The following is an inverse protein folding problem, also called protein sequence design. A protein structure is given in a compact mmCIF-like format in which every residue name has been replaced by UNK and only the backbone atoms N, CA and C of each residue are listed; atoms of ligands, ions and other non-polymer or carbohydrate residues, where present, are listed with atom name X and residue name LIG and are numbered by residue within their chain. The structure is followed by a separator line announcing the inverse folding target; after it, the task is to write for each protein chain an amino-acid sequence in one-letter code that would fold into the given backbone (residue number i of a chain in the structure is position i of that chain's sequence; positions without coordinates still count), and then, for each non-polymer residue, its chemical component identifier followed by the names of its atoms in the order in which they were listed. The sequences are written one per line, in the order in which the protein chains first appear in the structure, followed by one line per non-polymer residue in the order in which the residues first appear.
data_IF_242300539732
#
_entry.id   IF_242300539732
#
_cell.length_a   1.000
_cell.length_b   1.000
_cell.length_c   1.000
_cell.angle_alpha   90.00
_cell.angle_beta   90.00
_cell.angle_gamma   90.00
#
_symmetry.space_group_name_H-M   'P 1'
#
loop_
_entity.id
_entity.type
_entity.pdbx_description
1 polymer ?
#
# COMPACT_ATOMS: atom_id res chain seq x y z
N UNK A 1 -17.65 -43.07 -36.18
CA UNK A 1 -18.44 -42.50 -34.98
C UNK A 1 -17.29 -41.35 -34.23
N UNK A 2 -17.84 -40.69 -33.24
CA UNK A 2 -16.91 -39.63 -33.02
C UNK A 2 -17.10 -40.12 -31.06
N UNK A 3 -16.52 -39.34 -30.63
CA UNK A 3 -16.13 -38.66 -29.64
C UNK A 3 -14.96 -38.21 -28.58
N UNK A 4 -14.70 -36.76 -28.35
CA UNK A 4 -14.21 -36.20 -27.95
C UNK A 4 -14.45 -35.53 -26.60
N UNK A 5 -13.70 -35.94 -25.51
CA UNK A 5 -13.81 -34.72 -24.55
C UNK A 5 -12.45 -34.89 -23.48
N UNK A 6 -11.47 -33.69 -23.85
CA UNK A 6 -10.41 -33.31 -22.90
C UNK A 6 -11.74 -32.89 -21.69
N UNK A 7 -11.13 -32.26 -20.51
CA UNK A 7 -11.17 -31.89 -19.47
C UNK A 7 -10.94 -32.19 -18.34
N UNK A 8 -9.79 -32.18 -17.99
CA UNK A 8 -9.43 -31.56 -16.60
C UNK A 8 -9.87 -29.80 -15.83
N UNK A 9 -11.12 -30.65 -15.40
CA UNK A 9 -11.23 -29.42 -14.27
C UNK A 9 -10.98 -29.94 -12.73
N UNK A 10 -10.06 -28.23 -12.65
CA UNK A 10 -9.70 -27.49 -11.03
C UNK A 10 -8.24 -27.26 -10.95
N UNK A 11 -7.50 -26.30 -11.24
CA UNK A 11 -7.70 -25.75 -9.60
C UNK A 11 -8.05 -24.14 -9.32
N UNK A 12 -9.44 -24.65 -8.70
CA UNK A 12 -9.99 -23.11 -8.39
C UNK A 12 -9.38 -23.62 -6.99
N UNK A 13 -9.65 -24.79 -5.88
CA UNK A 13 -9.04 -24.89 -4.65
C UNK A 13 -8.18 -24.67 -4.15
N UNK A 14 -6.79 -24.74 -5.28
CA UNK A 14 -5.29 -24.39 -4.61
C UNK A 14 -4.68 -22.93 -4.70
N UNK A 15 -6.23 -21.84 -5.54
CA UNK A 15 -5.67 -20.67 -4.93
C UNK A 15 -6.48 -20.06 -4.07
N UNK A 16 -8.04 -20.81 -3.66
CA UNK A 16 -8.38 -20.35 -2.69
C UNK A 16 -7.40 -21.01 -1.00
N UNK A 17 -6.98 -21.99 -1.14
CA UNK A 17 -6.16 -22.37 -0.03
C UNK A 17 -4.94 -21.73 0.03
N UNK A 18 -4.33 -21.93 -0.63
CA UNK A 18 -2.86 -21.32 -1.00
C UNK A 18 -3.46 -19.40 0.22
N UNK A 19 -4.45 -18.99 -0.87
CA UNK A 19 -5.27 -17.93 0.12
C UNK A 19 -6.10 -17.84 1.43
N UNK A 20 -6.13 -18.68 2.03
CA UNK A 20 -6.53 -19.26 3.23
C UNK A 20 -5.57 -19.31 4.10
N UNK A 21 -4.25 -20.38 3.73
CA UNK A 21 -3.24 -20.66 4.43
C UNK A 21 -2.27 -19.72 5.02
N UNK A 22 -2.74 -17.68 4.24
CA UNK A 22 -1.81 -16.82 4.96
C UNK A 22 -2.53 -16.39 5.60
N UNK A 23 -3.82 -16.22 5.71
CA UNK A 23 -4.75 -15.67 7.08
C UNK A 23 -4.27 -15.97 7.99
N UNK A 24 -3.78 -17.61 8.16
CA UNK A 24 -3.23 -17.97 9.48
C UNK A 24 -2.12 -17.24 9.55
N UNK A 25 -1.13 -16.65 8.92
CA UNK A 25 -0.17 -15.81 9.44
C UNK A 25 -0.61 -14.39 9.85
N UNK A 26 -0.92 -15.02 10.98
CA UNK A 26 -0.75 -13.38 12.03
C UNK A 26 0.68 -12.69 11.95
N UNK A 27 0.61 -11.47 11.48
CA UNK A 27 1.42 -11.00 11.60
C UNK A 27 0.73 -9.78 12.21
N UNK A 28 1.63 -9.03 13.33
CA UNK A 28 0.97 -8.16 14.07
C UNK A 28 0.56 -7.19 13.23
N UNK A 29 -0.83 -6.68 13.12
CA UNK A 29 -0.73 -5.32 12.64
C UNK A 29 0.29 -4.23 12.85
N UNK A 30 0.79 -4.55 14.01
CA UNK A 30 1.56 -3.17 14.51
C UNK A 30 2.82 -3.45 13.70
N UNK A 31 3.60 -4.26 13.06
CA UNK A 31 4.39 -4.56 11.81
C UNK A 31 4.44 -3.54 10.46
N UNK A 32 3.36 -3.20 10.33
CA UNK A 32 3.17 -2.78 9.29
C UNK A 32 2.90 -1.09 9.03
N UNK A 33 2.36 -0.45 10.34
CA UNK A 33 2.57 0.73 10.40
C UNK A 33 3.89 1.54 10.28
N UNK A 34 3.62 2.73 9.27
CA UNK A 34 5.56 3.24 8.87
C UNK A 34 6.00 3.51 10.37
N UNK A 35 7.01 2.73 10.36
CA UNK A 35 7.46 3.65 11.56
C UNK A 35 8.55 4.66 10.76
N UNK A 36 8.87 5.86 11.91
CA UNK A 36 9.79 6.73 11.60
C UNK A 36 10.77 7.03 10.81
N UNK A 37 11.63 6.34 10.70
CA UNK A 37 12.54 5.46 9.87
C UNK A 37 12.21 5.16 8.50
N UNK A 38 10.79 4.57 8.68
CA UNK A 38 10.41 4.64 6.94
C UNK A 38 9.68 5.83 6.76
N UNK A 39 9.69 6.93 6.92
CA UNK A 39 9.02 8.39 7.10
C UNK A 39 9.93 8.85 6.24
N UNK A 40 11.26 8.94 7.45
CA UNK A 40 12.86 9.36 7.41
C UNK A 40 12.84 9.52 5.57
N UNK A 41 12.86 7.60 5.18
CA UNK A 41 13.32 7.31 4.00
C UNK A 41 12.43 7.69 2.90
N UNK A 42 10.99 8.05 3.19
CA UNK A 42 10.27 8.35 2.27
C UNK A 42 10.47 10.26 1.80
N UNK A 43 10.58 10.81 3.15
CA UNK A 43 10.88 12.24 3.03
C UNK A 43 12.56 12.73 2.10
N UNK A 44 13.56 11.79 2.10
CA UNK A 44 14.73 11.80 1.54
C UNK A 44 14.36 11.53 0.25
N UNK A 45 13.85 10.81 -0.24
CA UNK A 45 13.26 10.21 -1.78
C UNK A 45 12.62 11.66 -2.34
N UNK A 46 11.59 12.29 -1.65
CA UNK A 46 10.82 12.99 -2.22
C UNK A 46 11.48 14.59 -2.39
N UNK A 47 12.93 14.83 -1.53
CA UNK A 47 13.70 15.69 -1.52
C UNK A 47 14.45 15.86 -2.83
N UNK A 48 14.88 14.59 -3.15
CA UNK A 48 15.65 14.34 -4.12
C UNK A 48 14.83 14.48 -5.69
N UNK A 49 14.08 13.98 -5.63
CA UNK A 49 12.56 14.35 -6.84
C UNK A 49 11.81 15.54 -6.26
N UNK A 50 12.50 16.21 -5.81
CA UNK A 50 12.33 17.83 -5.80
C UNK A 50 10.51 17.93 -5.28
N UNK A 51 9.89 16.95 -4.29
CA UNK A 51 8.54 17.48 -3.85
C UNK A 51 8.25 18.87 -3.12
N UNK A 52 6.82 18.84 -3.43
CA UNK A 52 6.46 20.14 -2.35
C UNK A 52 6.67 20.26 -1.06
N UNK A 53 7.65 21.50 -0.85
CA UNK A 53 8.32 21.61 0.72
C UNK A 53 7.21 21.46 1.87
N UNK A 54 5.64 21.49 1.77
CA UNK A 54 5.30 21.90 2.73
C UNK A 54 4.48 20.43 3.06
N UNK A 55 4.13 19.34 1.99
CA UNK A 55 4.06 18.14 2.27
C UNK A 55 5.56 17.58 3.06
N UNK A 56 6.71 17.60 2.46
CA UNK A 56 7.58 16.90 3.37
C UNK A 56 7.90 17.54 4.96
N UNK A 57 7.95 19.36 5.24
CA UNK A 57 7.20 19.41 6.21
C UNK A 57 5.98 18.64 7.31
N UNK A 58 5.33 18.03 6.67
CA UNK A 58 4.03 17.36 6.96
C UNK A 58 4.30 16.07 7.24
N UNK A 59 5.05 15.22 6.37
CA UNK A 59 5.53 14.43 6.87
C UNK A 59 7.34 14.30 8.06
N UNK A 60 7.75 15.53 8.40
CA UNK A 60 8.80 15.40 9.19
C UNK A 60 8.09 15.19 10.79
N UNK A 61 7.32 16.15 10.45
CA UNK A 61 6.24 16.08 11.70
C UNK A 61 5.49 14.94 12.04
N UNK A 62 4.87 14.37 11.23
CA UNK A 62 4.61 13.30 11.43
C UNK A 62 5.62 11.82 12.25
N UNK A 63 7.20 12.15 11.30
CA UNK A 63 8.34 10.98 11.93
C UNK A 63 8.56 11.78 13.49
N UNK A 64 8.24 12.91 13.66
CA UNK A 64 8.76 13.10 15.15
C UNK A 64 7.82 12.44 15.94
N UNK A 65 6.46 12.57 15.79
CA UNK A 65 4.97 12.21 16.50
C UNK A 65 5.36 10.49 16.94
N UNK A 66 5.88 9.88 15.53
CA UNK A 66 6.20 8.40 15.49
C UNK A 66 7.37 8.33 16.96
N UNK A 67 8.31 9.03 16.68
CA UNK A 67 9.33 8.87 17.79
C UNK A 67 9.10 9.31 19.23
N UNK A 68 8.01 10.65 19.09
CA UNK A 68 7.72 10.83 20.37
C UNK A 68 6.26 10.98 20.92
N UNK A 69 5.96 9.97 21.11
CA UNK A 69 4.23 9.80 21.01
C UNK A 69 3.73 10.37 22.56
N UNK A 70 4.70 11.03 23.71
CA UNK A 70 4.78 11.73 24.55
C UNK A 70 4.86 12.75 24.57
N UNK A 71 4.72 13.97 23.46
CA UNK A 71 5.36 14.66 23.72
C UNK A 71 4.03 15.88 23.28
N UNK A 72 4.08 16.98 24.33
CA UNK A 72 2.93 17.65 24.58
C UNK A 72 2.38 17.96 22.94
N UNK A 73 1.47 18.64 23.23
CA UNK A 73 0.48 18.79 21.07
C UNK A 73 1.06 20.36 20.99
N UNK A 74 2.32 20.70 20.89
CA UNK A 74 2.92 21.96 20.45
C UNK A 74 2.87 21.76 18.93
N UNK A 75 1.76 22.38 18.12
CA UNK A 75 1.91 22.78 16.67
C UNK A 75 0.30 21.87 16.15
N UNK A 76 -0.54 22.86 15.54
CA UNK A 76 -1.70 22.54 14.94
C UNK A 76 -1.75 21.04 14.23
N UNK A 77 -2.13 20.16 14.31
CA UNK A 77 -2.73 18.98 13.52
C UNK A 77 -3.42 19.00 12.62
N UNK A 78 -2.85 19.64 11.25
CA UNK A 78 -4.05 20.32 10.84
C UNK A 78 -5.16 19.26 9.93
N UNK A 79 -4.91 17.89 10.33
CA UNK A 79 -5.41 16.90 9.74
C UNK A 79 -5.42 15.29 10.29
N UNK A 80 -6.64 14.88 10.65
CA UNK A 80 -6.68 13.34 11.07
C UNK A 80 -5.80 12.42 10.96
N UNK A 81 -5.09 10.96 11.89
CA UNK A 81 -3.89 10.31 11.73
C UNK A 81 -4.32 9.23 10.33
N UNK A 82 -5.98 9.63 10.03
CA UNK A 82 -6.24 8.59 8.92
C UNK A 82 -5.56 9.45 7.67
N UNK A 83 -5.75 10.96 7.75
CA UNK A 83 -5.59 11.75 6.33
C UNK A 83 -3.71 11.24 6.09
N UNK A 84 -3.45 11.80 7.19
CA UNK A 84 -1.89 11.77 6.90
C UNK A 84 -1.24 10.31 6.12
N UNK A 85 -2.13 9.16 6.70
CA UNK A 85 -1.48 7.53 6.27
C UNK A 85 -1.97 7.88 4.85
N UNK A 86 -3.32 8.41 4.71
CA UNK A 86 -3.54 8.34 3.21
C UNK A 86 -2.42 9.03 1.73
N UNK A 87 -2.19 10.16 2.71
CA UNK A 87 -0.75 10.77 2.20
C UNK A 87 0.30 10.19 2.19
N UNK A 88 0.73 9.52 2.67
CA UNK A 88 2.42 8.76 3.27
C UNK A 88 1.77 7.74 2.11
N UNK A 89 0.54 6.61 1.83
CA UNK A 89 0.86 5.96 1.21
C UNK A 89 0.64 6.25 -0.83
N UNK A 90 0.01 7.23 -0.88
CA UNK A 90 0.37 7.94 -2.08
C UNK A 90 1.61 8.24 -2.51
N UNK A 91 2.20 9.06 -1.31
CA UNK A 91 3.94 9.42 -1.80
C UNK A 91 4.42 8.37 -1.77
N UNK A 92 4.21 7.24 -0.78
CA UNK A 92 5.32 6.10 -0.57
C UNK A 92 5.31 5.44 -2.00
N UNK A 93 3.70 5.67 -2.90
CA UNK A 93 3.82 4.92 -4.33
C UNK A 93 4.61 5.96 -5.25
N UNK A 94 4.41 7.04 -5.56
CA UNK A 94 4.77 8.22 -6.09
C UNK A 94 6.21 8.38 -6.31
N UNK A 95 6.74 8.30 -4.99
CA UNK A 95 7.91 8.62 -4.53
C UNK A 95 9.43 7.67 -4.18
N UNK A 96 8.58 6.54 -3.73
CA UNK A 96 8.98 5.83 -2.78
C UNK A 96 8.67 4.00 -3.13
N UNK A 97 8.48 4.09 -4.65
CA UNK A 97 8.45 2.28 -5.19
C UNK A 97 8.93 1.02 -4.89
N UNK A 98 10.09 1.69 -3.97
CA UNK A 98 10.64 0.85 -3.44
C UNK A 98 10.66 0.65 -1.72
N UNK A 99 9.92 1.76 -1.07
CA UNK A 99 9.31 2.10 0.26
C UNK A 99 8.04 0.90 0.03
N UNK A 100 7.38 1.32 -0.99
CA UNK A 100 5.69 0.93 -0.70
C UNK A 100 5.97 -1.06 -2.00
N UNK A 101 7.09 -0.82 -2.17
CA UNK A 101 7.40 -2.35 -2.80
C UNK A 101 8.02 -3.21 -1.51
N UNK A 102 8.74 -2.36 -0.31
CA UNK A 102 9.32 -3.08 0.79
C UNK A 102 8.08 -3.49 1.73
N UNK A 103 6.96 -2.58 2.05
CA UNK A 103 5.71 -2.72 3.01
C UNK A 103 5.02 -3.84 2.05
N UNK A 104 4.44 -3.88 0.92
CA UNK A 104 3.61 -4.74 0.21
C UNK A 104 4.35 -5.87 0.06
N UNK A 105 5.81 -5.66 -0.68
CA UNK A 105 7.02 -7.19 -0.72
C UNK A 105 6.68 -8.37 0.48
N UNK A 106 7.04 -7.38 1.28
CA UNK A 106 6.64 -7.94 2.83
C UNK A 106 5.23 -9.53 3.16
N UNK A 107 4.26 -9.07 2.27
CA UNK A 107 2.98 -9.70 2.09
C UNK A 107 3.08 -10.42 0.91
N UNK A 108 3.36 -9.88 -0.12
CA UNK A 108 3.32 -10.62 -1.81
C UNK A 108 4.37 -10.17 -2.73
N UNK A 109 5.57 -10.48 -2.68
CA UNK A 109 6.77 -10.42 -3.28
C UNK A 109 6.41 -9.99 -5.04
N UNK A 110 5.49 -10.99 -5.47
CA UNK A 110 5.12 -10.40 -6.72
C UNK A 110 4.56 -8.75 -6.77
N UNK A 111 3.66 -8.48 -6.00
CA UNK A 111 3.04 -7.23 -5.65
C UNK A 111 3.67 -5.92 -5.67
N UNK A 112 4.83 -6.30 -4.86
CA UNK A 112 5.97 -5.75 -4.54
C UNK A 112 6.72 -5.45 -5.73
N UNK A 113 7.46 -6.62 -6.34
CA UNK A 113 8.20 -6.16 -7.46
C UNK A 113 7.42 -5.14 -8.44
N UNK A 114 5.64 -5.53 -8.81
CA UNK A 114 4.98 -4.84 -9.59
C UNK A 114 4.42 -3.20 -9.12
N UNK A 115 4.90 -2.70 -8.08
CA UNK A 115 4.79 -1.79 -7.10
C UNK A 115 6.27 -0.59 -7.64
N UNK A 116 7.45 -1.39 -7.60
CA UNK A 116 8.38 -1.05 -8.01
C UNK A 116 8.67 -0.36 -9.13
N UNK A 117 8.10 -1.02 -10.31
CA UNK A 117 7.78 -0.79 -11.85
C UNK A 117 6.64 0.11 -11.61
N UNK A 118 5.39 0.42 -10.91
CA UNK A 118 4.55 1.01 -11.43
C UNK A 118 3.75 1.88 -10.85
N UNK A 119 4.80 2.26 -9.59
CA UNK A 119 4.02 2.84 -8.13
C UNK A 119 3.66 4.37 -8.69
N UNK A 120 4.14 4.85 -9.98
CA UNK A 120 2.86 6.31 -9.86
C UNK A 120 1.96 6.15 -10.66
N UNK A 121 1.48 5.01 -11.20
CA UNK A 121 0.33 4.73 -12.04
C UNK A 121 -0.52 3.92 -10.41
N UNK A 122 0.07 3.44 -9.72
CA UNK A 122 -0.79 3.05 -8.58
C UNK A 122 -1.22 3.95 -7.75
N UNK A 123 -0.61 5.19 -7.24
CA UNK A 123 -0.35 6.40 -6.20
C UNK A 123 -1.48 6.93 -7.13
N UNK A 124 -1.35 6.98 -8.53
CA UNK A 124 -2.84 7.86 -9.66
C UNK A 124 -3.80 7.36 -9.43
N UNK A 125 -4.34 6.12 -9.37
CA UNK A 125 -5.30 5.10 -9.25
C UNK A 125 -5.74 4.96 -7.96
N UNK A 126 -5.51 5.21 -6.64
CA UNK A 126 -5.75 5.34 -5.41
C UNK A 126 -6.20 7.02 -5.01
N UNK A 127 -4.95 7.94 -5.60
CA UNK A 127 -5.44 9.35 -5.56
C UNK A 127 -7.14 9.42 -6.07
N UNK A 128 -7.24 9.02 -7.14
CA UNK A 128 -8.71 9.01 -7.51
C UNK A 128 -9.81 8.63 -7.07
N UNK A 129 -9.38 7.46 -5.98
CA UNK A 129 -10.75 7.06 -5.25
C UNK A 129 -11.15 7.85 -4.07
N UNK A 130 -12.95 8.11 -4.43
CA UNK A 130 -13.30 8.96 -3.16
C UNK A 130 -13.88 8.20 -2.18
N UNK A 131 -13.87 6.78 -2.06
CA UNK A 131 -14.18 5.30 -1.06
C UNK A 131 -12.62 4.80 -0.80
N UNK A 132 -11.85 5.29 0.25
CA UNK A 132 -10.79 3.84 0.51
C UNK A 132 -11.53 3.15 0.82
N UNK A 133 -11.99 1.46 0.82
CA UNK A 133 -12.25 0.81 0.69
C UNK A 133 -11.76 -0.63 0.04
N UNK A 134 -11.46 -1.88 0.40
CA UNK A 134 -10.70 -2.94 -0.38
C UNK A 134 -11.38 -2.74 -1.53
N UNK A 135 -12.54 -3.07 -1.80
CA UNK A 135 -13.09 -3.23 -3.34
C UNK A 135 -12.94 -1.98 -4.20
N UNK A 136 -13.26 -0.94 -3.25
CA UNK A 136 -13.09 0.94 -4.36
C UNK A 136 -11.52 0.97 -4.56
N UNK A 137 -10.84 0.24 -3.86
CA UNK A 137 -9.18 0.58 -4.16
C UNK A 137 -8.58 -0.38 -5.11
N UNK A 138 -9.41 -2.02 -5.12
CA UNK A 138 -9.26 -3.34 -5.97
C UNK A 138 -9.95 -2.80 -7.12
N UNK A 139 -11.17 -1.90 -7.85
CA UNK A 139 -11.53 -1.66 -8.90
C UNK A 139 -10.74 -0.57 -9.51
N UNK A 140 -10.24 0.40 -8.58
CA UNK A 140 -9.59 1.69 -9.14
C UNK A 140 -8.54 1.29 -9.72
N UNK A 141 -7.77 -0.20 -9.20
CA UNK A 141 -6.66 -0.57 -9.63
C UNK A 141 -6.44 -1.68 -11.11
N UNK A 142 -7.48 -2.32 -11.08
CA UNK A 142 -7.91 -2.63 -12.25
C UNK A 142 -8.19 -2.24 -13.37
N UNK A 143 -9.04 -1.39 -12.99
CA UNK A 143 -9.31 0.13 -14.22
C UNK A 143 -8.15 0.49 -15.17
N UNK A 144 -7.41 0.71 -13.66
CA UNK A 144 -6.12 1.42 -14.05
C UNK A 144 -5.13 0.32 -14.89
N UNK A 145 -5.77 -0.88 -14.91
CA UNK A 145 -4.81 -1.75 -15.84
C UNK A 145 -3.94 -2.88 -15.18
N UNK A 146 -3.83 -2.62 -13.45
CA UNK A 146 -3.16 -3.24 -12.78
C UNK A 146 -4.16 -4.93 -12.76
N UNK A 147 -2.94 -5.74 -12.95
CA UNK A 147 -3.91 -7.28 -12.90
C UNK A 147 -4.44 -7.46 -11.34
N UNK A 148 -5.59 -8.14 -12.11
CA UNK A 148 -6.85 -8.33 -10.49
C UNK A 148 -6.46 -9.05 -9.14
N UNK A 149 -5.72 -10.06 -9.31
CA UNK A 149 -4.48 -10.57 -8.29
C UNK A 149 -3.67 -9.85 -7.57
N UNK A 150 -2.47 -8.79 -8.10
CA UNK A 150 -1.71 -7.44 -7.61
C UNK A 150 -2.77 -6.77 -7.12
N UNK A 151 -4.10 -6.25 -7.94
CA UNK A 151 -4.66 -5.06 -7.57
C UNK A 151 -5.53 -5.36 -5.79
N UNK A 152 -5.86 -6.79 -5.85
CA UNK A 152 -6.72 -7.16 -4.84
C UNK A 152 -4.74 -6.78 -3.24
N UNK A 153 -4.37 -7.73 -3.75
CA UNK A 153 -2.68 -7.54 -2.61
C UNK A 153 -2.59 -6.09 -2.10
N UNK A 154 -2.64 -5.14 -3.52
CA UNK A 154 -1.77 -4.24 -2.77
C UNK A 154 -3.50 -3.22 -1.93
N UNK A 155 -4.44 -3.34 -2.39
CA UNK A 155 -5.56 -2.94 -2.04
C UNK A 155 -5.61 -3.02 -0.40
N UNK A 156 -5.59 -4.73 -0.37
CA UNK A 156 -5.35 -4.96 1.31
C UNK A 156 -4.12 -4.60 2.00
N UNK A 157 -3.24 -4.67 1.34
CA UNK A 157 -1.60 -4.19 2.32
C UNK A 157 -2.25 -2.71 2.73
N UNK A 158 -3.04 -1.56 1.37
CA UNK A 158 -2.96 -0.31 1.63
C UNK A 158 -4.04 -0.63 2.63
N UNK A 159 -5.04 -0.88 3.26
CA UNK A 159 -6.08 -1.23 4.10
C UNK A 159 -5.25 -1.34 5.09
N UNK A 160 -4.77 -2.39 5.31
CA UNK A 160 -3.35 -2.86 6.65
C UNK A 160 -3.29 -2.06 7.47
N UNK A 161 -2.46 -0.93 6.25
CA UNK A 161 -1.82 0.68 6.44
C UNK A 161 -2.36 1.93 7.02
N UNK A 162 -3.53 1.87 6.61
CA UNK A 162 -4.42 2.70 6.91
C UNK A 162 -5.72 2.97 8.04
N UNK A 163 -5.82 1.51 8.13
CA UNK A 163 -6.33 1.45 9.09
C UNK A 163 -5.70 1.65 10.53
#
# INVERSE_FOLDING_TARGET
MTAVALGVAAPAASAVEAHRDLAAASWPAQSLRPTAEDVRDLISRMRADGADARQIQEFEQYAERLENPGAPKGGKSILGSGTIIRKLVVAGLRHGGVWAGKIVGKLHKKSGNFLKRNGGKVADAIEDVESWSETALTIALVKAGVPADIAKDIAMAVMLVAG
#
